data_IF_226367604913
#
_entry.id   IF_226367604913
#
_cell.length_a   1.000
_cell.length_b   1.000
_cell.length_c   1.000
_cell.angle_alpha   90.00
_cell.angle_beta   90.00
_cell.angle_gamma   90.00
#
_symmetry.space_group_name_H-M   'P 1'
#
loop_
_entity.id
_entity.type
_entity.pdbx_description
1 polymer ?
#
# COMPACT_ATOMS: atom_id res chain seq x y z
N UNK A 1 -48.89 -5.99 -24.06
CA UNK A 1 -50.19 -5.83 -23.34
C UNK A 1 -51.13 -7.38 -23.38
N UNK A 2 -49.91 -8.55 -23.67
CA UNK A 2 -50.43 -9.61 -24.37
C UNK A 2 -49.95 -10.87 -22.70
N UNK A 3 -48.77 -10.91 -22.31
CA UNK A 3 -48.56 -11.74 -21.04
C UNK A 3 -49.21 -11.55 -19.84
N UNK A 4 -49.88 -10.47 -19.40
CA UNK A 4 -50.47 -11.02 -18.31
C UNK A 4 -51.98 -11.70 -18.83
N UNK A 5 -52.68 -12.24 -19.91
CA UNK A 5 -53.66 -12.53 -20.48
C UNK A 5 -53.38 -13.76 -20.37
N UNK A 6 -52.39 -14.11 -21.06
CA UNK A 6 -52.09 -16.01 -21.03
C UNK A 6 -51.60 -16.21 -19.70
N UNK A 7 -50.84 -15.56 -18.78
CA UNK A 7 -50.67 -15.64 -16.87
C UNK A 7 -51.94 -15.95 -16.65
N UNK A 8 -52.90 -15.25 -16.56
CA UNK A 8 -54.13 -15.36 -15.64
C UNK A 8 -55.01 -16.78 -16.27
N UNK A 9 -54.96 -16.99 -17.76
CA UNK A 9 -55.68 -18.04 -18.15
C UNK A 9 -54.92 -19.59 -18.11
N UNK A 10 -53.53 -19.29 -17.81
CA UNK A 10 -52.80 -20.66 -17.41
C UNK A 10 -53.50 -20.92 -15.68
N UNK A 11 -53.65 -19.62 -14.97
CA UNK A 11 -53.72 -19.72 -13.51
C UNK A 11 -55.29 -20.04 -12.98
N UNK A 12 -56.18 -19.74 -13.90
CA UNK A 12 -57.92 -20.10 -13.94
C UNK A 12 -57.98 -21.23 -14.73
N UNK A 13 -57.28 -21.82 -15.29
CA UNK A 13 -57.03 -23.70 -15.65
C UNK A 13 -57.06 -24.66 -14.72
N UNK A 14 -55.81 -24.52 -13.74
CA UNK A 14 -55.29 -25.23 -12.61
C UNK A 14 -56.39 -24.86 -11.62
N UNK A 15 -56.85 -23.97 -11.44
CA UNK A 15 -57.52 -23.60 -10.20
C UNK A 15 -58.92 -24.72 -9.85
N UNK A 16 -59.56 -24.87 -11.42
CA UNK A 16 -60.77 -25.61 -11.61
C UNK A 16 -60.79 -26.74 -11.87
N UNK A 17 -59.65 -27.42 -12.23
CA UNK A 17 -59.71 -29.10 -12.49
C UNK A 17 -58.74 -29.76 -11.80
N UNK A 18 -57.50 -29.18 -11.04
CA UNK A 18 -56.48 -29.56 -10.22
C UNK A 18 -56.77 -30.14 -8.49
N UNK A 19 -56.87 -31.47 -8.29
CA UNK A 19 -56.51 -32.03 -6.81
C UNK A 19 -56.06 -31.55 -6.40
N UNK A 20 -56.13 -30.85 -4.76
CA UNK A 20 -55.50 -29.93 -3.82
C UNK A 20 -54.12 -30.53 -3.86
N UNK A 21 -53.88 -31.67 -3.72
CA UNK A 21 -52.30 -32.46 -3.94
C UNK A 21 -51.99 -31.87 -4.88
N UNK A 22 -52.52 -31.66 -6.47
CA UNK A 22 -51.97 -31.23 -7.05
C UNK A 22 -51.48 -29.96 -7.23
N UNK A 23 -51.88 -28.78 -6.96
CA UNK A 23 -52.38 -27.19 -6.37
C UNK A 23 -50.80 -27.38 -5.14
N UNK A 24 -50.63 -28.05 -4.64
CA UNK A 24 -49.88 -28.00 -3.42
C UNK A 24 -48.48 -28.25 -3.59
N UNK A 25 -48.15 -29.39 -4.51
CA UNK A 25 -47.00 -29.78 -5.54
C UNK A 25 -46.29 -28.46 -6.18
N UNK A 26 -47.40 -28.20 -6.91
CA UNK A 26 -47.10 -26.75 -7.88
C UNK A 26 -46.35 -25.75 -7.11
N UNK A 27 -46.98 -25.21 -6.04
CA UNK A 27 -46.43 -23.81 -5.05
C UNK A 27 -45.26 -24.17 -4.26
N UNK A 28 -45.46 -25.65 -3.68
CA UNK A 28 -43.35 -26.08 -3.04
C UNK A 28 -42.82 -25.77 -4.29
N UNK A 29 -42.93 -26.63 -5.70
CA UNK A 29 -42.12 -26.41 -7.00
C UNK A 29 -41.82 -24.47 -7.06
N UNK A 30 -42.87 -23.27 -7.32
CA UNK A 30 -42.56 -22.46 -7.11
C UNK A 30 -42.10 -21.86 -6.09
N UNK A 31 -42.29 -22.16 -4.69
CA UNK A 31 -41.30 -21.58 -3.96
C UNK A 31 -40.14 -22.39 -4.02
N UNK A 32 -39.48 -23.41 -4.32
CA UNK A 32 -38.54 -23.80 -4.14
C UNK A 32 -37.38 -23.50 -5.33
N UNK A 33 -37.77 -22.68 -6.92
CA UNK A 33 -37.51 -22.21 -7.62
C UNK A 33 -37.01 -21.02 -7.29
N UNK A 34 -38.27 -19.80 -6.84
CA UNK A 34 -37.82 -18.50 -6.12
C UNK A 34 -36.94 -18.68 -5.15
N UNK A 35 -36.63 -19.65 -4.00
CA UNK A 35 -35.27 -19.74 -3.34
C UNK A 35 -34.07 -20.13 -4.15
N UNK A 36 -33.95 -20.96 -4.88
CA UNK A 36 -32.81 -21.29 -5.77
C UNK A 36 -32.42 -19.84 -6.55
N UNK A 37 -33.34 -19.40 -7.24
CA UNK A 37 -33.03 -17.67 -7.94
C UNK A 37 -32.61 -16.51 -7.12
N UNK A 38 -33.02 -16.77 -5.84
CA UNK A 38 -32.31 -15.93 -4.58
C UNK A 38 -31.12 -16.21 -4.61
N UNK A 39 -30.92 -17.84 -4.35
CA UNK A 39 -29.51 -17.91 -4.08
C UNK A 39 -28.41 -18.01 -4.80
N UNK A 40 -28.85 -17.86 -6.34
CA UNK A 40 -27.73 -17.92 -7.36
C UNK A 40 -27.52 -15.95 -7.61
N UNK A 41 -28.45 -15.31 -7.56
CA UNK A 41 -28.16 -13.83 -7.13
C UNK A 41 -27.69 -13.66 -6.03
N UNK A 42 -27.68 -14.21 -4.86
CA UNK A 42 -26.60 -13.76 -3.56
C UNK A 42 -25.35 -14.27 -4.21
N UNK A 43 -24.94 -15.75 -4.87
CA UNK A 43 -23.88 -16.67 -4.90
C UNK A 43 -23.19 -15.10 -6.19
N UNK A 44 -23.74 -14.77 -6.96
CA UNK A 44 -23.36 -13.65 -8.01
C UNK A 44 -22.90 -12.65 -7.49
N UNK A 45 -23.69 -11.54 -6.32
CA UNK A 45 -23.06 -11.06 -5.88
C UNK A 45 -21.84 -10.77 -4.92
N UNK A 46 -21.61 -12.19 -4.21
CA UNK A 46 -20.56 -12.55 -3.47
C UNK A 46 -19.58 -12.74 -4.81
N UNK A 47 -19.71 -13.16 -5.69
CA UNK A 47 -18.74 -13.22 -6.47
C UNK A 47 -17.99 -12.26 -6.71
N UNK A 48 -18.62 -11.16 -7.02
CA UNK A 48 -18.72 -9.93 -7.52
C UNK A 48 -17.66 -9.15 -6.16
N UNK A 49 -18.34 -8.81 -5.10
CA UNK A 49 -17.77 -8.70 -3.99
C UNK A 49 -16.31 -9.12 -3.92
N UNK A 50 -15.77 -10.70 -3.89
CA UNK A 50 -14.50 -11.19 -4.16
C UNK A 50 -13.55 -10.43 -5.19
N UNK A 51 -13.92 -10.59 -6.17
CA UNK A 51 -13.16 -9.80 -7.33
C UNK A 51 -12.90 -8.52 -6.89
N UNK A 52 -14.04 -7.38 -6.71
CA UNK A 52 -13.45 -6.27 -5.95
C UNK A 52 -12.64 -5.72 -4.83
N UNK A 53 -12.53 -7.13 -3.73
CA UNK A 53 -11.58 -7.14 -2.46
C UNK A 53 -10.53 -7.36 -3.27
N UNK A 54 -10.44 -8.31 -3.85
CA UNK A 54 -8.67 -8.81 -4.67
C UNK A 54 -8.38 -7.43 -5.28
N UNK A 55 -8.99 -6.97 -6.34
CA UNK A 55 -8.95 -5.81 -7.12
C UNK A 55 -8.35 -4.58 -6.05
N UNK A 56 -9.11 -4.51 -5.38
CA UNK A 56 -8.93 -2.94 -4.20
C UNK A 56 -7.73 -3.22 -3.40
N UNK A 57 -7.49 -4.92 -2.69
CA UNK A 57 -5.75 -5.68 -2.32
C UNK A 57 -5.33 -5.10 -2.83
N UNK A 58 -4.88 -5.29 -4.41
CA UNK A 58 -3.94 -5.29 -4.88
C UNK A 58 -3.84 -3.57 -5.22
N UNK A 59 -4.03 -2.92 -5.75
CA UNK A 59 -4.13 -1.37 -5.61
C UNK A 59 -3.79 -0.61 -4.75
N UNK A 60 -3.94 -1.20 -3.32
CA UNK A 60 -3.56 -0.49 -1.85
C UNK A 60 -2.31 -1.28 -2.00
N UNK A 61 -1.89 -2.45 -2.24
CA UNK A 61 -0.59 -2.77 -2.46
C UNK A 61 0.53 -2.02 -2.89
N UNK A 62 0.21 -1.64 -4.27
CA UNK A 62 0.92 -0.75 -4.99
C UNK A 62 0.89 0.48 -4.76
N UNK A 63 0.05 1.00 -4.49
CA UNK A 63 0.09 2.96 -3.70
C UNK A 63 0.85 2.99 -2.40
N UNK A 64 0.74 1.25 -1.33
CA UNK A 64 1.71 1.28 -0.95
C UNK A 64 3.00 0.96 -0.91
N UNK A 65 3.63 0.97 -1.84
CA UNK A 65 4.87 0.40 -2.34
C UNK A 65 5.13 1.90 -3.02
N UNK A 66 3.95 2.45 -3.81
CA UNK A 66 4.54 3.80 -4.58
C UNK A 66 4.51 5.00 -3.28
N UNK A 67 3.95 4.95 -1.82
CA UNK A 67 4.30 5.88 -0.90
C UNK A 67 5.60 5.23 -0.18
N UNK A 68 6.20 4.31 -0.24
CA UNK A 68 7.25 3.52 0.32
C UNK A 68 8.50 3.92 -0.56
N UNK A 69 8.63 4.13 -1.64
CA UNK A 69 9.43 4.92 -2.36
C UNK A 69 9.47 6.00 -2.53
N UNK A 70 8.52 7.10 -2.13
CA UNK A 70 7.80 8.34 -1.83
C UNK A 70 8.34 8.79 -0.90
N UNK A 71 8.49 8.19 0.71
CA UNK A 71 8.83 8.51 1.97
C UNK A 71 9.80 9.07 1.97
N UNK A 72 9.79 10.22 2.11
CA UNK A 72 11.14 11.39 2.39
C UNK A 72 11.23 10.81 4.14
N UNK A 73 12.81 10.81 4.20
CA UNK A 73 13.51 10.73 5.99
C UNK A 73 13.24 12.08 6.18
N UNK A 74 12.78 11.92 7.39
CA UNK A 74 13.04 13.60 8.59
C UNK A 74 14.71 14.01 8.78
N UNK A 75 14.73 15.16 8.80
CA UNK A 75 15.31 16.15 8.01
C UNK A 75 16.70 15.89 9.31
N UNK A 76 16.28 15.41 10.68
CA UNK A 76 17.04 15.39 11.81
C UNK A 76 18.31 14.34 11.75
N UNK A 77 17.41 13.03 11.63
CA UNK A 77 18.67 11.73 10.80
C UNK A 77 19.43 11.90 10.33
N UNK A 78 19.03 12.74 8.66
CA UNK A 78 19.87 12.75 7.82
C UNK A 78 21.12 14.20 8.27
N UNK A 79 20.84 14.82 8.95
CA UNK A 79 21.89 15.61 9.43
C UNK A 79 22.50 15.11 10.30
N UNK A 80 22.49 14.27 11.01
CA UNK A 80 23.60 13.16 12.22
C UNK A 80 23.91 12.01 11.02
N UNK A 81 23.25 11.25 10.11
CA UNK A 81 23.74 9.93 9.37
C UNK A 81 24.38 10.34 8.37
N UNK A 82 24.54 11.30 7.38
CA UNK A 82 25.27 11.62 6.35
C UNK A 82 26.47 11.99 6.61
N UNK A 83 27.25 12.43 7.42
CA UNK A 83 28.56 12.42 7.61
C UNK A 83 28.91 11.22 8.21
N UNK A 84 28.37 10.50 8.60
CA UNK A 84 28.86 9.30 9.24
C UNK A 84 28.78 8.26 8.43
N UNK A 85 27.93 8.40 6.92
CA UNK A 85 27.97 7.38 5.43
C UNK A 85 29.00 7.83 4.89
N UNK A 86 29.19 9.00 4.84
CA UNK A 86 29.71 10.16 3.55
C UNK A 86 31.30 10.51 4.33
N UNK A 87 32.63 10.94 3.69
CA UNK A 87 33.78 11.37 4.16
C UNK A 87 33.38 12.99 3.20
N UNK A 88 33.49 13.68 4.14
CA UNK A 88 33.73 15.28 4.14
C UNK A 88 32.14 15.67 3.17
N UNK A 89 31.26 14.90 3.63
CA UNK A 89 29.68 15.12 3.39
C UNK A 89 29.38 16.57 3.05
N UNK A 90 29.65 17.67 4.09
CA UNK A 90 29.22 19.17 4.27
C UNK A 90 30.29 19.80 3.62
N UNK A 91 31.57 19.17 3.07
CA UNK A 91 32.12 19.63 2.18
C UNK A 91 32.23 19.78 0.56
N UNK A 92 31.65 18.88 0.24
CA UNK A 92 30.68 18.46 -1.14
C UNK A 92 29.12 19.23 -1.20
N UNK A 93 28.86 18.70 -0.59
CA UNK A 93 26.85 19.10 -0.54
C UNK A 93 26.60 20.18 0.23
N UNK A 94 25.56 21.07 0.40
CA UNK A 94 25.32 22.06 0.50
C UNK A 94 24.09 21.82 1.88
N UNK A 95 24.01 22.42 2.75
CA UNK A 95 22.87 22.56 3.39
C UNK A 95 21.58 22.94 3.06
N UNK A 96 21.35 23.71 2.05
CA UNK A 96 20.11 24.42 1.34
C UNK A 96 20.00 22.64 0.07
N UNK A 97 20.60 21.71 -0.27
CA UNK A 97 20.40 21.38 -1.23
C UNK A 97 20.02 20.10 -0.83
N UNK A 98 20.42 19.45 0.39
CA UNK A 98 19.72 18.58 1.79
C UNK A 98 18.41 18.56 1.81
N UNK A 99 18.30 20.09 2.09
CA UNK A 99 16.69 20.85 2.70
C UNK A 99 15.65 20.46 0.98
N UNK A 100 16.36 20.76 -0.07
CA UNK A 100 15.59 20.79 -0.78
C UNK A 100 15.08 19.53 -1.49
N UNK A 101 16.21 18.33 -1.28
CA UNK A 101 15.78 17.07 -1.65
C UNK A 101 14.80 16.05 -0.68
N UNK A 102 14.97 16.63 0.78
CA UNK A 102 13.74 16.36 1.26
C UNK A 102 12.93 16.98 1.61
N UNK A 103 12.79 17.55 0.68
CA UNK A 103 11.41 18.59 0.72
C UNK A 103 10.68 19.35 1.80
N UNK A 104 12.38 19.91 2.41
CA UNK A 104 11.55 20.39 3.82
C UNK A 104 11.93 22.13 3.43
N UNK A 105 11.26 22.64 4.54
CA UNK A 105 11.33 24.11 4.67
C UNK A 105 12.34 24.34 5.39
N UNK A 106 12.72 23.67 6.11
CA UNK A 106 13.81 24.09 7.74
C UNK A 106 15.06 24.78 6.83
N UNK A 107 15.46 25.86 7.67
CA UNK A 107 16.97 26.22 7.61
C UNK A 107 18.15 25.45 8.48
N UNK A 108 18.59 25.07 7.50
CA UNK A 108 19.79 24.37 8.02
C UNK A 108 21.05 24.28 8.23
N UNK A 109 21.00 25.08 9.51
CA UNK A 109 22.80 25.53 9.78
C UNK A 109 23.98 24.43 10.26
N UNK A 110 24.52 24.23 9.82
CA UNK A 110 26.24 23.79 9.77
C UNK A 110 27.33 24.28 10.25
N UNK A 111 27.66 24.09 11.49
CA UNK A 111 28.70 24.94 12.03
C UNK A 111 29.94 24.34 11.18
N UNK A 112 30.23 25.42 10.89
CA UNK A 112 32.20 25.83 9.88
C UNK A 112 33.00 25.93 10.55
N UNK A 113 34.10 25.16 10.85
CA UNK A 113 34.29 23.65 9.44
C UNK A 113 33.46 22.75 10.43
N UNK A 114 32.84 21.85 10.25
CA UNK A 114 32.01 20.32 10.34
C UNK A 114 33.18 19.54 10.64
N UNK A 115 33.46 18.89 12.16
CA UNK A 115 34.25 18.26 12.35
C UNK A 115 33.39 16.37 11.78
N UNK A 116 35.02 15.92 11.25
CA UNK A 116 34.78 14.69 10.89
C UNK A 116 34.05 13.96 11.76
N UNK A 117 33.37 12.69 12.15
CA UNK A 117 33.34 11.89 13.02
C UNK A 117 34.63 10.99 13.09
N UNK A 118 34.68 10.75 14.52
CA UNK A 118 35.47 9.53 14.88
C UNK A 118 35.17 8.09 14.52
N UNK A 119 36.27 7.00 14.28
CA UNK A 119 36.17 6.24 13.62
C UNK A 119 34.91 4.95 15.00
N UNK A 120 35.27 5.54 16.13
CA UNK A 120 34.42 5.09 16.84
C UNK A 120 32.62 5.87 17.10
N UNK A 121 32.67 6.81 16.81
CA UNK A 121 31.49 7.25 16.56
C UNK A 121 30.66 6.73 14.96
N UNK A 122 31.27 6.56 14.31
CA UNK A 122 30.86 5.96 13.15
C UNK A 122 30.57 4.76 13.31
N UNK A 123 30.84 3.75 14.10
CA UNK A 123 30.29 2.52 14.76
C UNK A 123 29.32 2.49 15.58
N UNK A 124 29.40 3.40 16.66
CA UNK A 124 28.06 3.89 16.72
C UNK A 124 26.80 4.35 15.68
N UNK A 125 27.40 4.61 15.18
CA UNK A 125 26.15 5.55 14.08
C UNK A 125 25.46 4.31 13.37
N UNK A 126 26.33 3.32 12.84
CA UNK A 126 26.33 2.26 12.18
C UNK A 126 25.15 1.10 13.26
N UNK A 127 25.55 1.20 13.60
CA UNK A 127 24.88 0.04 15.11
C UNK A 127 23.66 0.68 15.72
N UNK A 128 23.29 1.76 15.55
CA UNK A 128 22.04 2.97 15.83
C UNK A 128 21.24 2.83 14.63
N UNK A 129 21.17 2.68 13.11
CA UNK A 129 21.18 2.44 11.59
C UNK A 129 20.57 0.90 11.49
N UNK A 130 21.77 0.24 12.50
CA UNK A 130 20.73 -1.16 12.49
C UNK A 130 19.67 -1.22 12.72
N UNK A 131 19.69 -0.50 14.27
CA UNK A 131 18.54 -0.79 15.34
C UNK A 131 17.40 -0.47 14.94
N UNK A 132 17.47 0.62 14.25
CA UNK A 132 16.15 1.39 13.49
C UNK A 132 15.14 0.61 12.70
N UNK A 133 14.14 1.01 12.87
CA UNK A 133 12.76 0.38 12.03
C UNK A 133 13.14 0.73 10.55
N UNK A 134 13.00 -0.64 9.77
CA UNK A 134 13.37 -0.43 8.72
C UNK A 134 12.70 0.48 7.70
N UNK A 135 11.70 1.07 7.88
CA UNK A 135 11.02 1.97 6.77
C UNK A 135 12.02 3.38 6.62
N UNK A 136 12.61 3.53 8.40
CA UNK A 136 13.30 4.61 8.41
C UNK A 136 14.66 4.83 7.85
N UNK A 137 15.55 3.36 8.22
CA UNK A 137 16.63 3.01 7.58
C UNK A 137 16.51 3.28 6.29
N UNK A 138 15.01 2.68 5.40
CA UNK A 138 15.26 2.55 3.74
C UNK A 138 14.92 4.15 3.17
N UNK A 139 14.20 4.13 4.26
CA UNK A 139 14.16 6.47 3.64
C UNK A 139 15.77 6.64 3.57
N UNK A 140 15.98 6.47 4.90
CA UNK A 140 17.94 7.46 4.37
C UNK A 140 18.93 6.82 3.27
N UNK A 141 18.85 5.20 3.52
CA UNK A 141 19.56 4.76 2.45
C UNK A 141 18.80 5.14 0.98
N UNK A 142 17.69 5.11 0.65
CA UNK A 142 17.00 5.63 -0.71
C UNK A 142 17.31 6.79 -1.13
N UNK A 143 17.01 7.76 0.16
CA UNK A 143 18.02 9.41 0.23
C UNK A 143 19.49 9.35 -0.53
N UNK A 144 19.92 8.17 0.59
CA UNK A 144 21.71 8.43 0.05
C UNK A 144 22.06 7.88 -1.64
N UNK A 145 21.20 7.14 -2.04
CA UNK A 145 21.34 6.24 -3.40
C UNK A 145 20.86 7.66 -4.23
N UNK A 146 19.96 8.29 -3.97
CA UNK A 146 19.36 9.47 -5.21
C UNK A 146 20.56 10.79 -4.84
N UNK A 147 21.76 11.13 -3.92
CA UNK A 147 22.25 11.99 -4.57
C UNK A 147 23.21 11.83 -5.28
N UNK A 148 23.14 13.42 -6.44
CA UNK A 148 23.70 13.39 -7.14
C UNK A 148 25.04 14.07 -7.54
N UNK A 149 25.40 13.68 -6.06
CA UNK A 149 27.14 13.79 -6.05
C UNK A 149 27.89 13.10 -5.73
N UNK A 150 29.21 12.61 -6.29
CA UNK A 150 29.79 11.25 -5.91
C UNK A 150 30.82 11.21 -4.88
N UNK A 151 29.89 10.92 -3.66
CA UNK A 151 30.26 10.58 -2.59
C UNK A 151 31.20 9.67 -2.27
N UNK A 152 31.80 9.80 -1.46
CA UNK A 152 32.77 8.37 -0.89
C UNK A 152 32.17 7.83 0.72
N UNK A 153 31.56 6.51 0.13
CA UNK A 153 31.05 5.64 1.16
C UNK A 153 32.11 5.40 2.18
N UNK A 154 31.99 5.60 3.54
CA UNK A 154 33.22 5.19 4.70
C UNK A 154 32.99 3.63 4.39
N UNK A 155 34.15 3.18 4.77
CA UNK A 155 34.71 1.55 4.90
C UNK A 155 33.86 0.50 5.57
N UNK A 156 33.18 1.54 6.63
CA UNK A 156 31.94 1.02 7.94
C UNK A 156 30.81 0.90 7.30
N UNK A 157 30.73 1.67 6.49
CA UNK A 157 28.91 1.78 6.40
C UNK A 157 28.44 1.07 4.51
N UNK A 158 29.39 0.30 3.89
CA UNK A 158 29.49 0.05 2.62
C UNK A 158 28.78 -1.25 2.40
N UNK A 159 28.66 -2.01 3.58
CA UNK A 159 27.74 -3.43 4.01
C UNK A 159 25.99 -3.05 3.90
N UNK A 160 25.30 -1.39 3.68
CA UNK A 160 24.38 -1.27 3.65
C UNK A 160 24.10 -0.44 1.84
N UNK A 161 25.06 -0.32 0.79
CA UNK A 161 24.77 -0.48 -0.24
C UNK A 161 25.52 -1.24 -1.13
N UNK A 162 26.12 -2.69 -0.95
CA UNK A 162 26.43 -3.79 -1.47
C UNK A 162 25.22 -4.46 -2.06
#
# INVERSE_FOLDING_TARGET
>A
MTDEYELNLLRDFTLEQSSPEVLSEYLERLAHSAVQDRLGESEEQLTMLRTEIAILAQEKAALEEALHLLRMPAIEPLLVFLPAIFRNFWGVVRPDEVAMMAMTCQTITIPSPYPDPSPETVLFMKRRLQSMPQDERDAILNFCRNLPHRLQIRAEMRGFFS
#
